data_IF_647053584814
#
_entry.id   IF_647053584814
#
_cell.length_a   1.000
_cell.length_b   1.000
_cell.length_c   1.000
_cell.angle_alpha   90.00
_cell.angle_beta   90.00
_cell.angle_gamma   90.00
#
_symmetry.space_group_name_H-M   'P 1'
#
loop_
_entity.id
_entity.type
_entity.pdbx_description
1 polymer ?
#
# COMPACT_ATOMS: atom_id res chain seq x y z
N UNK A 1 17.60 -6.22 6.23
CA UNK A 1 17.04 -6.82 6.88
C UNK A 1 15.56 -7.02 6.46
N UNK A 2 14.97 -8.04 6.90
CA UNK A 2 13.44 -8.31 6.65
C UNK A 2 12.49 -8.08 7.66
N UNK A 3 11.56 -7.25 8.07
CA UNK A 3 10.76 -6.99 9.61
C UNK A 3 9.08 -7.48 8.91
N UNK A 4 8.82 -8.43 9.97
CA UNK A 4 7.25 -8.48 10.09
C UNK A 4 6.54 -7.42 10.26
N UNK A 5 5.68 -6.80 9.76
CA UNK A 5 4.69 -5.86 10.13
C UNK A 5 3.10 -5.90 9.22
N UNK A 6 2.70 -5.21 9.82
CA UNK A 6 0.93 -5.45 9.39
C UNK A 6 0.93 -4.04 8.45
N UNK A 7 0.70 -4.30 7.15
CA UNK A 7 0.41 -3.66 5.97
C UNK A 7 -1.03 -3.22 6.18
N UNK A 8 -1.35 -2.10 5.55
CA UNK A 8 -3.13 -1.64 5.92
C UNK A 8 -2.80 -1.70 3.72
N UNK A 9 -3.93 -1.86 3.56
CA UNK A 9 -4.59 -2.00 2.14
C UNK A 9 -6.01 -1.31 1.65
N UNK A 10 -5.70 -0.13 0.79
CA UNK A 10 -6.93 0.41 0.40
C UNK A 10 -6.86 -0.41 -1.61
N UNK A 11 -7.96 0.22 -1.99
CA UNK A 11 -8.50 -0.08 -3.14
C UNK A 11 -9.18 0.51 -4.00
N UNK A 12 -9.00 1.03 -5.04
CA UNK A 12 -9.93 1.83 -5.55
C UNK A 12 -9.40 1.79 -6.86
N UNK A 13 -10.13 3.04 -8.30
CA UNK A 13 -9.93 3.17 -9.59
C UNK A 13 -9.21 4.06 -10.03
N UNK A 14 -8.38 4.21 -10.53
CA UNK A 14 -7.22 4.94 -11.13
C UNK A 14 -6.85 4.99 -12.58
N UNK A 15 -6.50 5.71 -12.97
CA UNK A 15 -6.03 5.93 -14.49
C UNK A 15 -4.62 6.10 -14.95
N UNK A 16 -4.29 5.94 -13.73
CA UNK A 16 -2.62 5.91 -13.65
C UNK A 16 -2.30 5.46 -11.60
N UNK A 17 -0.93 5.02 -11.83
CA UNK A 17 0.00 5.47 -10.29
C UNK A 17 -0.28 7.02 -9.94
N UNK A 18 0.26 7.61 -10.83
CA UNK A 18 0.43 9.21 -10.34
C UNK A 18 -0.82 9.64 -10.17
N UNK A 19 -1.96 9.11 -10.04
CA UNK A 19 -3.33 9.44 -10.13
C UNK A 19 -3.52 9.12 -8.83
N UNK A 20 -3.04 7.93 -8.62
CA UNK A 20 -3.55 7.31 -6.88
C UNK A 20 -2.58 8.07 -6.11
N UNK A 21 -1.10 8.56 -6.54
CA UNK A 21 -0.31 9.01 -5.67
C UNK A 21 -0.72 10.66 -5.65
N UNK A 22 -1.51 11.61 -6.66
CA UNK A 22 -2.15 12.93 -6.17
C UNK A 22 -2.88 12.69 -5.25
N UNK A 23 -3.76 11.83 -5.30
CA UNK A 23 -5.21 11.67 -4.36
C UNK A 23 -4.96 11.59 -2.96
N UNK A 24 -3.21 10.76 -2.92
CA UNK A 24 -2.90 10.38 -1.52
C UNK A 24 -2.50 11.91 -1.01
N UNK A 25 -2.00 12.75 -1.97
CA UNK A 25 -1.28 13.84 -1.58
C UNK A 25 -2.39 14.80 -0.71
N UNK A 26 -3.10 15.03 -1.62
CA UNK A 26 -4.59 15.64 -1.13
C UNK A 26 -5.32 14.98 0.10
N UNK A 27 -5.52 13.84 -0.01
CA UNK A 27 -6.15 13.66 1.43
C UNK A 27 -4.90 13.61 2.84
N UNK A 28 -3.77 13.37 2.20
CA UNK A 28 -2.72 13.03 3.42
C UNK A 28 -1.68 13.79 3.06
N UNK A 29 -1.20 15.17 3.01
CA UNK A 29 -0.92 16.20 2.62
C UNK A 29 1.08 15.77 3.48
N UNK A 30 0.73 15.18 4.58
CA UNK A 30 1.90 15.14 5.68
C UNK A 30 2.53 13.55 5.67
N UNK A 31 1.71 13.00 4.44
CA UNK A 31 2.50 11.59 4.62
C UNK A 31 3.23 11.37 3.65
N UNK A 32 4.28 9.98 4.02
CA UNK A 32 5.31 9.52 3.56
C UNK A 32 4.99 9.03 2.72
N UNK A 33 5.13 9.22 1.68
CA UNK A 33 4.70 8.69 0.49
C UNK A 33 5.77 7.46 -0.11
N UNK A 34 7.14 7.21 0.28
CA UNK A 34 7.82 6.62 0.39
C UNK A 34 7.85 4.63 1.19
N UNK A 35 7.06 5.35 1.95
CA UNK A 35 6.11 3.86 2.82
C UNK A 35 4.89 3.75 2.38
N UNK A 36 4.63 4.29 1.01
CA UNK A 36 3.44 3.63 -0.10
C UNK A 36 3.93 3.09 -0.83
N UNK A 37 3.25 2.07 -1.51
CA UNK A 37 3.36 1.33 -2.70
C UNK A 37 1.85 1.22 -3.92
N UNK A 38 1.63 1.75 -4.77
CA UNK A 38 0.54 1.63 -5.44
C UNK A 38 0.78 0.55 -6.21
N UNK A 39 -0.03 -0.52 -6.31
CA UNK A 39 -0.14 -1.65 -7.30
C UNK A 39 -1.14 -1.36 -8.27
N UNK A 40 -0.96 -1.74 -9.41
CA UNK A 40 -2.37 -2.10 -11.11
C UNK A 40 -2.38 -3.58 -11.13
N UNK A 41 -3.56 -3.63 -11.16
CA UNK A 41 -3.38 -5.07 -12.11
C UNK A 41 -2.35 -5.57 -13.10
N UNK A 42 -1.76 -7.04 -13.26
CA UNK A 42 -2.29 -7.99 -12.26
C UNK A 42 -1.47 -7.45 -10.84
N UNK A 43 -2.65 -7.73 -9.81
CA UNK A 43 -1.25 -7.65 -8.30
C UNK A 43 -0.60 -8.92 -8.01
N UNK A 44 -0.67 -10.34 -8.45
CA UNK A 44 -0.22 -11.28 -7.64
C UNK A 44 1.43 -11.00 -7.61
N UNK A 45 1.80 -11.10 -8.93
CA UNK A 45 3.05 -11.08 -9.09
C UNK A 45 4.12 -10.19 -7.98
N UNK A 46 3.35 -8.98 -7.90
CA UNK A 46 4.00 -7.72 -6.71
C UNK A 46 3.20 -7.81 -5.34
N UNK A 47 2.47 -8.58 -5.30
CA UNK A 47 1.60 -8.55 -3.93
C UNK A 47 2.78 -9.56 -2.93
N UNK A 48 3.25 -10.79 -3.75
CA UNK A 48 4.14 -11.75 -3.06
C UNK A 48 5.33 -10.59 -2.74
N UNK A 49 5.55 -9.81 -2.81
CA UNK A 49 6.45 -9.07 -2.09
C UNK A 49 6.68 -8.54 -0.92
N UNK A 50 5.45 -8.26 -0.39
CA UNK A 50 4.72 -7.51 0.60
C UNK A 50 3.91 -8.40 1.71
N UNK A 51 3.40 -9.07 1.12
CA UNK A 51 2.53 -10.05 2.26
C UNK A 51 2.55 -11.41 1.87
N UNK A 52 2.50 -11.92 3.36
CA UNK A 52 2.79 -13.39 3.40
C UNK A 52 2.18 -14.02 2.86
N UNK A 53 1.49 -14.03 2.69
CA UNK A 53 -0.19 -14.57 1.73
C UNK A 53 -1.41 -13.44 0.77
N UNK A 54 -0.67 -13.49 -0.19
CA UNK A 54 -1.63 -12.95 -1.21
C UNK A 54 -3.42 -13.12 -1.28
N UNK A 55 -3.36 -14.70 -1.29
CA UNK A 55 -4.45 -15.07 -1.52
C UNK A 55 -5.75 -14.46 -0.29
N UNK A 56 -4.82 -13.99 0.89
CA UNK A 56 -6.10 -13.22 1.92
C UNK A 56 -6.57 -12.41 1.90
N UNK A 57 -6.16 -11.09 0.95
CA UNK A 57 -6.80 -10.55 0.05
C UNK A 57 -8.31 -11.01 -0.54
N UNK A 58 -9.62 -10.29 -0.25
CA UNK A 58 -11.10 -10.73 -0.77
C UNK A 58 -10.73 -10.50 -2.18
N UNK A 59 -11.57 -11.32 -2.95
CA UNK A 59 -11.43 -10.60 -4.56
C UNK A 59 -12.32 -9.55 -4.54
N UNK A 60 -11.93 -8.31 -5.47
CA UNK A 60 -11.98 -7.03 -5.95
C UNK A 60 -11.86 -7.07 -7.32
N UNK A 61 -13.52 -5.59 -7.73
CA UNK A 61 -13.59 -5.17 -8.64
C UNK A 61 -12.23 -4.13 -8.76
N UNK A 62 -11.77 -3.37 -8.02
CA UNK A 62 -10.86 -2.39 -8.19
C UNK A 62 -9.36 -2.81 -8.49
N UNK A 63 -9.30 -1.78 -9.87
CA UNK A 63 -7.93 -2.32 -10.21
C UNK A 63 -6.51 -1.68 -9.79
N UNK A 64 -6.20 -0.72 -8.57
CA UNK A 64 -5.63 -0.45 -7.85
C UNK A 64 -5.41 -0.89 -6.49
N UNK A 65 -4.50 -1.09 -6.03
CA UNK A 65 -4.58 -1.41 -4.09
C UNK A 65 -3.02 -0.23 -4.17
N UNK A 66 -2.84 0.24 -3.10
CA UNK A 66 -2.66 1.28 -1.83
C UNK A 66 -2.09 0.34 -0.80
N UNK A 67 -1.00 -0.29 -0.97
CA UNK A 67 -0.28 -0.76 0.61
C UNK A 67 0.58 0.14 1.35
N UNK A 68 0.10 0.52 2.56
CA UNK A 68 0.23 1.25 3.49
C UNK A 68 0.94 0.74 4.14
N UNK A 69 2.83 0.76 4.41
CA UNK A 69 3.53 0.22 4.90
C UNK A 69 3.70 1.34 6.07
N UNK A 70 4.60 0.94 7.48
CA UNK A 70 4.38 1.57 8.61
C UNK A 70 4.93 2.82 8.60
N UNK A 71 4.83 3.81 8.93
CA UNK A 71 5.71 4.95 8.76
C UNK A 71 5.06 5.92 7.63
N UNK A 72 4.01 5.47 6.96
CA UNK A 72 3.23 5.89 6.25
C UNK A 72 2.44 7.94 6.00
N UNK A 73 2.18 7.56 7.48
CA UNK A 73 1.42 8.50 7.81
C UNK A 73 -0.48 8.48 7.22
N UNK A 74 -0.36 7.44 5.86
CA UNK A 74 -1.45 7.62 5.38
C UNK A 74 -2.59 7.21 6.29
N UNK A 75 -4.00 7.81 6.82
CA UNK A 75 -4.69 7.21 7.01
C UNK A 75 -5.59 5.92 6.56
N UNK A 76 -5.61 4.89 7.03
CA UNK A 76 -6.48 3.68 7.14
C UNK A 76 -8.18 3.69 7.07
N UNK A 77 -8.16 4.99 6.00
CA UNK A 77 -9.38 5.08 6.31
C UNK A 77 -9.95 5.23 4.37
N UNK A 78 -11.51 5.26 4.58
CA UNK A 78 -12.36 5.22 3.30
C UNK A 78 -12.20 6.67 2.66
N UNK A 79 -12.20 6.71 1.24
CA UNK A 79 -12.58 7.92 0.55
C UNK A 79 -13.16 8.02 -0.32
N UNK A 80 -13.74 9.03 -1.04
CA UNK A 80 -14.18 8.91 -2.08
C UNK A 80 -14.13 7.95 -3.55
N UNK A 81 -12.29 7.85 -3.43
CA UNK A 81 -11.83 6.88 -4.61
C UNK A 81 -10.98 5.75 -3.90
N UNK A 82 -11.49 5.62 -2.89
CA UNK A 82 -10.95 4.04 -1.96
C UNK A 82 -11.60 4.00 -1.15
N UNK A 83 -11.16 2.30 -0.65
CA UNK A 83 -12.04 1.58 -0.11
C UNK A 83 -11.11 1.33 0.97
N UNK A 84 -11.66 0.65 2.14
CA UNK A 84 -10.52 0.09 3.08
C UNK A 84 -10.51 -1.51 2.73
N UNK A 85 -9.80 -2.11 2.72
CA UNK A 85 -9.79 -3.65 2.60
C UNK A 85 -9.52 -4.20 3.90
N UNK A 86 -8.36 -3.91 4.67
CA UNK A 86 -7.94 -4.04 5.76
C UNK A 86 -6.04 -3.87 6.04
N UNK A 87 -6.00 -4.67 7.24
CA UNK A 87 -4.57 -4.99 7.45
C UNK A 87 -4.49 -6.41 7.43
N UNK A 88 -2.83 -6.84 6.85
CA UNK A 88 -2.49 -8.11 6.53
C UNK A 88 -1.46 -7.92 7.05
N UNK A 89 -0.54 -9.30 7.26
CA UNK A 89 0.26 -9.55 7.82
C UNK A 89 1.49 -9.88 6.15
N UNK A 90 2.72 -9.16 6.86
CA UNK A 90 3.34 -8.93 5.41
C UNK A 90 4.98 -8.63 5.93
N UNK A 91 6.03 -8.23 4.88
CA UNK A 91 7.55 -8.11 4.83
C UNK A 91 7.72 -7.03 4.57
N UNK A 92 8.48 -6.00 5.00
CA UNK A 92 8.98 -5.03 4.13
C UNK A 92 11.11 -5.72 4.77
N UNK A 93 11.78 -5.03 3.25
CA UNK A 93 12.82 -5.11 3.27
C UNK A 93 13.53 -3.60 4.04
N UNK A 94 14.05 -3.32 5.06
CA UNK A 94 14.89 -1.90 4.85
C UNK A 94 16.61 -2.08 5.02
N UNK A 95 16.68 -1.31 4.36
CA UNK A 95 18.41 -0.96 4.24
C UNK A 95 19.01 -0.61 5.84
N UNK A 96 20.20 -1.06 5.67
CA UNK A 96 21.18 -0.56 7.22
C UNK A 96 21.36 0.75 6.73
N UNK A 97 20.82 1.71 6.94
CA UNK A 97 21.14 2.99 6.64
C UNK A 97 22.81 2.40 7.63
N UNK A 98 23.98 3.08 6.67
CA UNK A 98 25.71 2.75 7.12
C UNK A 98 25.40 3.94 8.53
N UNK A 99 26.04 4.03 9.67
CA UNK A 99 26.71 4.40 10.30
C UNK A 99 27.79 4.97 9.85
N UNK A 100 27.96 6.53 9.90
CA UNK A 100 29.07 7.03 9.41
C UNK A 100 30.11 7.04 10.80
#
# INVERSE_FOLDING_TARGET
MRFRVAIGVLAGDFGSQQLAFAHLVDAAPEADLDQVEVLTRPFARRLGHFLDRADDLPDMAEDTLILLLPGSGVPLAATDRLRVVGRFPGRVTRALIPEE
#
